data_IF_303088001216
#
_entry.id   IF_303088001216
#
_cell.length_a   1.000
_cell.length_b   1.000
_cell.length_c   1.000
_cell.angle_alpha   90.00
_cell.angle_beta   90.00
_cell.angle_gamma   90.00
#
_symmetry.space_group_name_H-M   'P 1'
#
loop_
_entity.id
_entity.type
_entity.pdbx_description
1 polymer ?
#
# COMPACT_ATOMS: atom_id res chain seq x y z
N UNK A 1 21.03 6.91 2.72
CA UNK A 1 19.96 6.19 2.39
C UNK A 1 19.02 6.05 3.14
N UNK A 2 17.76 5.89 3.14
CA UNK A 2 16.82 5.45 3.89
C UNK A 2 16.01 4.31 3.93
N UNK A 3 16.42 3.48 5.21
CA UNK A 3 15.98 1.56 4.98
C UNK A 3 14.55 1.49 5.92
N UNK A 4 14.82 2.59 7.09
CA UNK A 4 13.84 2.23 8.09
C UNK A 4 13.12 3.34 8.69
N UNK A 5 11.57 3.45 8.36
CA UNK A 5 11.24 4.61 9.01
C UNK A 5 10.01 4.27 9.38
N UNK A 6 10.00 5.14 10.95
CA UNK A 6 8.97 5.31 11.81
C UNK A 6 7.94 6.28 11.83
N UNK A 7 6.39 5.83 11.71
CA UNK A 7 5.79 7.05 11.68
C UNK A 7 4.40 6.53 12.72
N UNK A 8 4.84 5.49 13.20
CA UNK A 8 3.43 4.53 14.09
C UNK A 8 3.08 5.65 15.42
N UNK A 9 1.28 5.81 15.86
CA UNK A 9 1.16 6.40 16.59
C UNK A 9 1.52 8.17 16.44
N UNK A 10 1.77 8.63 15.26
CA UNK A 10 1.48 10.39 15.12
C UNK A 10 0.56 10.93 14.40
N UNK A 11 -0.62 10.39 14.95
CA UNK A 11 -1.86 10.80 13.73
C UNK A 11 -2.24 11.09 12.36
N UNK A 12 -1.15 10.52 11.61
CA UNK A 12 -0.97 10.67 10.28
C UNK A 12 -1.84 10.07 9.51
N UNK A 13 -2.45 11.32 8.82
CA UNK A 13 -4.02 11.00 7.76
C UNK A 13 -3.68 10.78 6.65
N UNK A 14 -2.75 11.53 6.42
CA UNK A 14 -2.11 10.93 4.60
C UNK A 14 -1.13 11.40 4.41
N UNK A 15 0.09 10.83 3.46
CA UNK A 15 1.23 10.82 2.71
C UNK A 15 0.80 12.00 1.65
N UNK A 16 1.70 13.03 1.63
CA UNK A 16 1.60 13.95 -0.11
C UNK A 16 2.20 12.97 -1.22
N UNK A 17 1.59 13.03 -2.26
CA UNK A 17 2.05 12.20 -3.47
C UNK A 17 3.65 12.29 -3.65
N UNK A 18 4.13 13.84 -3.46
CA UNK A 18 5.97 13.55 -3.59
C UNK A 18 6.42 12.83 -2.32
N UNK A 19 5.84 12.54 -1.41
CA UNK A 19 6.69 12.19 0.10
C UNK A 19 7.95 10.58 0.00
N UNK A 20 7.68 10.15 -1.10
CA UNK A 20 8.28 8.53 -1.24
C UNK A 20 9.36 9.30 -2.59
N UNK A 21 9.48 10.39 -3.00
CA UNK A 21 10.35 10.28 -4.33
C UNK A 21 11.59 10.68 -3.81
N UNK A 22 12.77 9.91 -4.55
CA UNK A 22 14.04 9.51 -4.10
C UNK A 22 14.56 8.36 -3.01
N UNK A 23 13.27 8.29 -2.57
CA UNK A 23 13.08 6.61 -1.38
C UNK A 23 13.34 5.68 -2.24
N UNK A 24 14.38 5.09 -2.53
CA UNK A 24 14.34 3.85 -3.73
C UNK A 24 15.20 3.02 -2.48
N UNK A 25 15.58 2.53 -1.01
CA UNK A 25 16.00 1.82 -0.02
C UNK A 25 15.73 0.98 1.01
N UNK A 26 14.42 1.91 0.66
CA UNK A 26 13.18 1.52 2.12
C UNK A 26 12.73 -0.01 2.26
N UNK A 27 13.46 -0.94 3.36
CA UNK A 27 12.95 -2.05 3.67
C UNK A 27 12.49 -2.72 5.29
N UNK A 28 12.38 -1.52 5.87
CA UNK A 28 10.91 -1.51 6.95
C UNK A 28 10.22 -0.14 7.40
N UNK A 29 9.21 -0.57 7.34
CA UNK A 29 8.56 0.66 7.64
C UNK A 29 6.96 0.48 8.56
N UNK A 30 7.10 1.13 9.92
CA UNK A 30 6.22 1.42 10.55
C UNK A 30 5.09 2.21 10.99
N UNK A 31 3.96 2.14 10.47
CA UNK A 31 3.05 2.95 10.13
C UNK A 31 1.22 2.90 11.01
N UNK A 32 1.62 1.55 11.91
CA UNK A 32 0.29 1.31 12.63
C UNK A 32 0.12 2.31 13.23
N UNK A 33 -1.44 2.51 14.26
CA UNK A 33 -1.95 3.57 14.82
C UNK A 33 -2.12 4.76 14.17
N UNK A 34 -2.54 4.91 13.15
CA UNK A 34 -2.78 6.08 12.31
C UNK A 34 -4.34 6.47 11.85
N UNK A 35 -4.37 7.41 10.92
CA UNK A 35 -5.72 7.47 10.21
C UNK A 35 -5.32 7.56 8.49
N UNK A 36 -4.42 6.37 8.49
CA UNK A 36 -4.09 6.54 7.29
C UNK A 36 -5.20 5.17 6.49
N UNK A 37 -5.81 6.22 5.40
CA UNK A 37 -6.90 5.60 4.75
C UNK A 37 -6.18 4.94 3.61
N UNK A 38 -5.48 5.41 2.88
CA UNK A 38 -4.58 4.59 1.81
C UNK A 38 -2.99 5.16 1.82
N UNK A 39 -2.41 4.62 0.98
CA UNK A 39 -0.95 4.91 0.79
C UNK A 39 -0.60 5.20 -1.03
N UNK A 40 0.31 6.33 -0.92
CA UNK A 40 0.65 7.16 -1.95
C UNK A 40 0.65 6.19 -2.81
N UNK A 41 0.53 6.37 -4.34
CA UNK A 41 0.70 5.68 -5.19
C UNK A 41 2.00 4.90 -5.77
N UNK A 42 3.25 5.59 -5.35
CA UNK A 42 4.34 5.59 -5.93
C UNK A 42 5.63 5.15 -4.15
N UNK A 43 4.46 5.01 -3.40
CA UNK A 43 4.71 4.01 -1.92
C UNK A 43 5.67 3.15 -2.72
N UNK A 44 6.80 2.91 -1.96
CA UNK A 44 8.38 2.13 -2.20
C UNK A 44 8.31 0.13 -1.88
N UNK A 45 7.39 -0.23 -2.58
CA UNK A 45 7.17 -1.55 -2.37
C UNK A 45 8.25 -2.28 -2.81
N UNK A 46 8.79 -1.78 -3.68
CA UNK A 46 10.26 -3.15 -4.30
C UNK A 46 11.04 -3.54 -3.23
N UNK A 47 11.68 -2.81 -2.38
CA UNK A 47 12.67 -3.21 -1.64
C UNK A 47 11.91 -3.62 -0.36
N UNK A 48 10.90 -3.58 0.02
CA UNK A 48 10.24 -3.44 1.53
C UNK A 48 10.14 -4.68 1.85
N UNK A 49 10.85 -4.93 2.84
CA UNK A 49 10.35 -6.28 3.38
C UNK A 49 9.43 -6.57 4.73
N UNK A 50 9.38 -5.51 5.46
CA UNK A 50 8.50 -5.60 6.73
C UNK A 50 7.73 -4.40 6.63
N UNK A 51 5.86 -4.39 6.66
CA UNK A 51 5.29 -3.33 7.13
C UNK A 51 4.19 -3.60 8.15
N UNK A 52 4.38 -2.97 9.19
CA UNK A 52 3.08 -2.63 9.97
C UNK A 52 2.59 -1.55 10.18
N UNK A 53 1.00 -1.80 10.01
CA UNK A 53 -0.35 -0.94 9.10
C UNK A 53 -1.25 -1.35 9.86
N UNK A 54 -1.62 -1.77 11.25
CA UNK A 54 -2.45 -2.27 11.60
C UNK A 54 -3.44 -0.99 12.65
N UNK A 55 -4.14 -0.97 12.82
CA UNK A 55 -4.94 -0.02 13.86
C UNK A 55 -5.02 1.59 12.55
N UNK A 56 -5.29 1.46 11.60
CA UNK A 56 -5.46 2.13 10.40
C UNK A 56 -7.27 2.20 9.38
N UNK A 57 -7.49 3.14 9.50
CA UNK A 57 -9.19 3.12 8.63
C UNK A 57 -9.24 2.85 7.37
N UNK A 58 -8.12 1.78 7.14
CA UNK A 58 -7.73 1.18 5.61
C UNK A 58 -8.95 1.49 4.42
N UNK A 59 -9.37 2.15 3.68
CA UNK A 59 -10.10 2.32 2.54
C UNK A 59 -9.92 1.32 1.25
N UNK A 60 -10.20 -0.07 0.97
CA UNK A 60 -10.07 -1.07 0.63
C UNK A 60 -11.29 -0.38 -1.30
N UNK A 61 -10.37 -0.16 -1.88
CA UNK A 61 -10.83 0.29 -3.26
C UNK A 61 -9.48 0.20 -3.99
N UNK A 62 -9.75 1.03 -5.47
CA UNK A 62 -8.28 0.22 -5.98
C UNK A 62 -7.14 1.13 -5.89
N UNK A 63 -7.56 2.11 -5.00
CA UNK A 63 -6.36 2.83 -4.83
C UNK A 63 -4.71 2.30 -3.76
N UNK A 64 -5.86 1.18 -3.18
CA UNK A 64 -4.86 -0.08 -2.28
C UNK A 64 -4.52 -0.73 -2.72
N UNK A 65 -4.44 -1.14 -4.03
CA UNK A 65 -4.18 -2.27 -4.82
C UNK A 65 -2.51 -2.44 -4.70
N UNK A 66 -1.48 -1.90 -4.16
CA UNK A 66 -0.59 -2.11 -4.85
C UNK A 66 -0.13 -2.49 -3.18
N UNK A 67 -0.72 -1.63 -2.15
CA UNK A 67 -0.31 -2.90 -0.64
C UNK A 67 -1.25 -4.13 -0.61
N UNK A 68 -2.08 -4.74 -1.57
CA UNK A 68 -2.72 -6.14 -1.77
C UNK A 68 -2.15 -6.94 -2.29
N UNK A 69 -1.39 -6.36 -3.41
CA UNK A 69 -0.36 -7.12 -4.29
C UNK A 69 0.95 -7.36 -3.52
N UNK A 70 1.42 -6.65 -2.62
CA UNK A 70 2.70 -6.73 -1.84
C UNK A 70 2.43 -7.50 -0.73
N UNK A 71 0.82 -7.60 0.07
CA UNK A 71 0.61 -8.96 0.98
C UNK A 71 0.42 -10.38 0.15
N UNK A 72 0.51 -9.88 -0.97
CA UNK A 72 -0.23 -11.50 -1.45
C UNK A 72 1.36 -11.91 -2.02
N UNK A 73 2.32 -11.31 -1.72
CA UNK A 73 3.17 -11.91 -2.36
C UNK A 73 4.26 -12.98 -1.52
N UNK A 74 3.81 -12.56 -0.48
CA UNK A 74 4.15 -13.33 0.93
C UNK A 74 3.21 -13.86 2.00
N UNK A 75 3.03 -15.07 1.96
CA UNK A 75 1.49 -15.48 3.12
C UNK A 75 1.98 -14.80 4.45
N UNK A 76 3.35 -14.67 4.93
CA UNK A 76 4.02 -14.41 6.51
C UNK A 76 3.98 -13.29 6.27
N UNK A 77 3.70 -12.20 5.91
CA UNK A 77 3.31 -10.93 5.85
C UNK A 77 1.94 -10.32 6.61
N UNK A 78 2.30 -9.34 7.66
CA UNK A 78 1.35 -9.17 8.55
C UNK A 78 0.14 -8.26 7.70
N UNK A 79 -1.01 -8.23 8.01
CA UNK A 79 -2.16 -7.80 7.63
C UNK A 79 -3.20 -6.93 7.86
N UNK A 80 -4.04 -6.04 7.41
CA UNK A 80 -5.09 -5.23 8.04
C UNK A 80 -5.97 -5.40 7.45
N UNK A 81 -7.51 -4.82 8.64
CA UNK A 81 -8.86 -4.67 7.98
C UNK A 81 -9.29 -3.88 7.78
N UNK A 82 -10.29 -3.85 6.21
CA UNK A 82 -10.42 -3.43 5.92
C UNK A 82 -12.01 -2.19 6.96
N UNK A 83 -11.43 -0.86 6.67
CA UNK A 83 -12.41 -0.19 7.31
C UNK A 83 -13.96 0.71 6.27
N UNK A 84 -13.63 0.57 5.42
CA UNK A 84 -14.23 1.30 3.99
C UNK A 84 -13.86 0.70 2.83
N UNK A 85 -14.95 0.78 2.07
CA UNK A 85 -16.34 0.89 2.51
C UNK A 85 -17.24 -0.19 2.76
N UNK A 86 -18.16 -0.18 3.67
CA UNK A 86 -19.25 -0.77 4.94
C UNK A 86 -19.31 -2.18 3.87
N UNK A 87 -19.59 -2.58 3.31
CA UNK A 87 -19.06 -3.96 2.03
C UNK A 87 -18.29 -4.80 2.88
N UNK A 88 -17.30 -4.03 2.42
CA UNK A 88 -15.96 -4.72 2.56
C UNK A 88 -15.65 -4.66 4.11
N UNK A 89 -16.27 -3.64 5.42
CA UNK A 89 -15.84 -3.63 6.65
C UNK A 89 -15.41 -4.85 7.64
N UNK A 90 -14.68 -4.74 7.98
CA UNK A 90 -13.99 -5.68 9.09
C UNK A 90 -13.11 -6.95 8.05
N UNK A 91 -13.29 -7.10 6.98
CA UNK A 91 -12.84 -7.70 6.25
C UNK A 91 -11.01 -7.63 5.91
N UNK A 92 -10.33 -8.60 5.88
CA UNK A 92 -8.52 -8.86 5.53
C UNK A 92 -8.42 -7.82 4.06
N UNK A 93 -7.40 -7.18 4.30
CA UNK A 93 -6.89 -6.59 2.87
C UNK A 93 -6.84 -7.76 1.64
N UNK A 94 -5.41 -8.44 2.24
CA UNK A 94 -5.51 -9.59 1.13
C UNK A 94 -6.75 -10.96 1.29
N UNK A 95 -7.60 -11.03 1.72
CA UNK A 95 -8.78 -11.99 1.67
C UNK A 95 -10.22 -11.36 0.91
N UNK A 96 -10.63 -9.98 1.08
CA UNK A 96 -11.30 -9.31 0.27
C UNK A 96 -11.54 -9.44 -1.36
N UNK A 97 -12.70 -9.41 -1.99
CA UNK A 97 -12.65 -9.23 -3.20
C UNK A 97 -13.12 -7.79 -3.49
N UNK A 98 -12.82 -7.05 -2.95
CA UNK A 98 -12.81 -5.18 -2.76
C UNK A 98 -11.68 -5.30 -4.44
N UNK A 99 -11.05 -6.02 -4.42
CA UNK A 99 -9.74 -5.65 -5.84
C UNK A 99 -10.55 -6.35 -6.84
N UNK A 100 -11.24 -7.47 -6.97
CA UNK A 100 -11.32 -7.82 -8.23
C UNK A 100 -11.48 -7.29 -9.73
N UNK A 101 -12.30 -6.22 -9.47
CA UNK A 101 -12.83 -5.25 -10.54
C UNK A 101 -11.25 -4.20 -10.99
N UNK A 102 -10.37 -4.33 -10.42
CA UNK A 102 -9.36 -3.21 -10.00
C UNK A 102 -8.71 -3.52 -11.56
N UNK A 103 -8.63 -2.07 -12.54
CA UNK A 103 -7.83 -2.14 -13.80
C UNK A 103 -6.74 -2.26 -13.31
N UNK A 104 -5.17 -3.69 -13.31
CA UNK A 104 -3.96 -3.48 -13.54
C UNK A 104 -3.61 -2.60 -14.69
N UNK A 105 -2.42 -1.46 -14.30
CA UNK A 105 -2.26 -1.09 -15.47
C UNK A 105 -1.19 -1.91 -16.27
N UNK A 106 -1.71 -2.42 -17.33
CA UNK A 106 -0.54 -3.25 -18.39
C UNK A 106 0.36 -2.30 -18.73
N UNK A 107 1.67 -3.29 -18.59
CA UNK A 107 2.87 -2.30 -18.87
C UNK A 107 2.89 -2.00 -20.19
N UNK A 108 2.65 -0.45 -20.34
CA UNK A 108 2.72 -0.20 -21.76
C UNK A 108 3.78 -0.79 -22.38
N UNK A 109 3.71 -1.41 -23.31
CA UNK A 109 4.65 -1.80 -24.75
C UNK A 109 5.19 -0.64 -25.20
N UNK A 110 6.54 -0.29 -24.45
CA UNK A 110 7.62 0.93 -25.68
C UNK A 110 6.99 0.35 -26.63
N UNK A 111 6.07 0.61 -28.03
CA UNK A 111 6.20 0.27 -29.45
C UNK A 111 7.15 1.02 -29.95
N UNK A 112 8.35 0.79 -30.37
CA UNK A 112 9.72 1.02 -30.65
C UNK A 112 8.91 2.09 -32.19
N UNK A 113 8.62 3.54 -32.06
CA UNK A 113 8.76 4.18 -33.03
C UNK A 113 10.32 4.13 -33.74
N UNK A 114 9.93 3.28 -35.25
CA UNK A 114 10.86 3.15 -36.44
C UNK A 114 10.41 4.23 -37.38
N UNK A 115 11.44 5.35 -37.37
CA UNK A 115 11.54 6.76 -38.39
C UNK A 115 12.95 6.37 -39.29
#
# INVERSE_FOLDING_TARGET
YLETLWLDNTNLEKFSDGAFLGVTTLKHAHLENNRLNHLPSNFPFDSLETLTLTNNPWKCTCQLRGLRRWLEAKASRPDATCASPAKFKGQHIRDTDAFRSCKFPTKRSKKAGRH
#
